data_IF_059272295378
#
_entry.id   IF_059272295378
#
_cell.length_a   1.000
_cell.length_b   1.000
_cell.length_c   1.000
_cell.angle_alpha   90.00
_cell.angle_beta   90.00
_cell.angle_gamma   90.00
#
_symmetry.space_group_name_H-M   'P 1'
#
loop_
_entity.id
_entity.type
_entity.pdbx_description
1 polymer ?
#
# COMPACT_ATOMS: atom_id res chain seq x y z
N UNK A 1 -48.07 22.67 43.91
CA UNK A 1 -46.56 23.18 44.22
C UNK A 1 -45.66 23.38 43.16
N UNK A 2 -45.17 24.08 42.54
CA UNK A 2 -44.42 24.27 40.99
C UNK A 2 -42.67 24.23 41.78
N UNK A 3 -41.75 23.14 40.76
CA UNK A 3 -40.47 23.94 40.58
C UNK A 3 -39.83 23.70 41.50
N UNK A 4 -38.91 22.74 41.22
CA UNK A 4 -37.49 23.04 41.46
C UNK A 4 -36.36 22.01 41.01
N UNK A 5 -36.11 21.80 39.65
CA UNK A 5 -34.91 21.17 39.48
C UNK A 5 -34.58 21.07 37.93
N UNK A 6 -35.09 22.50 37.11
CA UNK A 6 -34.79 22.39 35.92
C UNK A 6 -34.00 24.22 35.40
N UNK A 7 -32.86 23.85 35.66
CA UNK A 7 -31.63 25.08 35.86
C UNK A 7 -30.29 24.61 35.81
N UNK A 8 -29.56 23.33 35.59
CA UNK A 8 -28.71 23.44 35.43
C UNK A 8 -27.96 22.73 33.56
N UNK A 9 -28.86 22.74 32.96
CA UNK A 9 -28.51 22.09 31.69
C UNK A 9 -28.34 23.07 30.54
N UNK A 10 -28.85 24.19 31.05
CA UNK A 10 -29.07 25.37 29.77
C UNK A 10 -27.99 26.34 28.95
N UNK A 11 -26.82 25.74 29.71
CA UNK A 11 -25.17 26.29 29.41
C UNK A 11 -24.13 25.78 28.38
N UNK A 12 -24.74 24.21 28.02
CA UNK A 12 -24.25 23.15 27.48
C UNK A 12 -24.46 22.93 25.74
N UNK A 13 -25.89 23.81 25.54
CA UNK A 13 -26.83 23.56 24.67
C UNK A 13 -26.45 24.94 23.67
N UNK A 14 -25.97 25.49 24.16
CA UNK A 14 -25.97 26.86 23.19
C UNK A 14 -24.22 27.48 22.65
N UNK A 15 -22.95 26.15 22.84
CA UNK A 15 -21.95 26.16 21.94
C UNK A 15 -22.34 25.60 20.75
N UNK A 16 -22.77 24.32 21.01
CA UNK A 16 -23.81 23.20 19.83
C UNK A 16 -24.80 23.86 18.51
N UNK A 17 -25.05 24.99 19.05
CA UNK A 17 -26.15 25.51 18.70
C UNK A 17 -25.59 26.49 17.37
N UNK A 18 -24.36 26.99 17.13
CA UNK A 18 -23.88 27.88 16.82
C UNK A 18 -22.99 26.87 15.30
N UNK A 19 -22.98 25.76 15.48
CA UNK A 19 -22.27 24.69 14.04
C UNK A 19 -23.55 24.15 13.12
N UNK A 20 -24.83 24.84 14.04
CA UNK A 20 -26.11 23.77 12.83
C UNK A 20 -26.60 25.13 11.75
N UNK A 21 -26.43 26.02 12.05
CA UNK A 21 -26.87 27.36 11.09
C UNK A 21 -26.15 27.47 9.91
N UNK A 22 -25.42 27.16 9.69
CA UNK A 22 -24.58 27.32 8.61
C UNK A 22 -24.20 26.47 6.98
N UNK A 23 -24.99 25.20 7.33
CA UNK A 23 -25.54 24.62 5.88
C UNK A 23 -26.82 24.26 5.43
N UNK A 24 -27.70 25.32 6.14
CA UNK A 24 -29.18 25.62 5.22
C UNK A 24 -29.14 26.62 4.13
N UNK A 25 -27.85 27.05 3.99
CA UNK A 25 -27.97 28.46 3.18
C UNK A 25 -27.00 28.26 1.64
N UNK A 26 -26.82 27.53 1.52
CA UNK A 26 -25.93 27.19 0.37
C UNK A 26 -26.44 26.11 -0.73
N UNK A 27 -28.07 26.75 -0.87
CA UNK A 27 -28.41 26.60 -1.82
C UNK A 27 -28.93 27.28 -2.86
N UNK A 28 -27.84 27.58 -4.32
CA UNK A 28 -28.03 28.91 -4.71
C UNK A 28 -27.28 29.75 -4.68
N UNK A 29 -25.88 30.10 -5.62
CA UNK A 29 -25.15 31.38 -5.32
C UNK A 29 -23.92 30.95 -5.33
N UNK A 30 -22.88 31.51 -6.25
CA UNK A 30 -21.48 31.56 -5.94
C UNK A 30 -20.41 30.20 -6.26
N UNK A 31 -20.17 29.65 -7.43
CA UNK A 31 -19.27 29.69 -8.25
C UNK A 31 -17.87 30.64 -7.28
N UNK A 32 -17.41 29.52 -6.48
CA UNK A 32 -15.98 29.44 -5.87
C UNK A 32 -14.75 28.07 -6.59
N UNK A 33 -14.36 28.51 -7.43
CA UNK A 33 -13.52 27.41 -8.37
C UNK A 33 -12.46 27.10 -6.90
N UNK A 34 -12.19 25.64 -6.26
CA UNK A 34 -11.49 25.59 -5.54
C UNK A 34 -10.55 24.32 -6.49
N UNK A 35 -9.69 24.32 -7.13
CA UNK A 35 -9.33 22.89 -8.02
C UNK A 35 -9.57 22.14 -7.78
N UNK A 36 -9.63 21.44 -6.14
CA UNK A 36 -9.90 20.37 -5.61
C UNK A 36 -10.96 19.73 -5.78
N UNK A 37 -12.19 20.44 -5.84
CA UNK A 37 -13.25 19.96 -5.76
C UNK A 37 -14.00 19.62 -7.14
N UNK A 38 -13.23 20.74 -8.14
CA UNK A 38 -13.38 19.93 -9.76
C UNK A 38 -12.75 19.41 -9.89
N UNK A 39 -11.29 18.49 -9.55
CA UNK A 39 -11.48 17.17 -9.73
C UNK A 39 -11.91 16.16 -9.20
N UNK A 40 -12.44 16.05 -7.76
CA UNK A 40 -13.32 15.20 -6.95
C UNK A 40 -14.54 15.46 -8.03
N UNK A 41 -15.33 16.25 -8.99
CA UNK A 41 -16.63 16.53 -9.69
C UNK A 41 -16.47 15.35 -10.93
N UNK A 42 -14.59 15.64 -11.14
CA UNK A 42 -15.10 14.39 -12.56
C UNK A 42 -15.25 13.06 -12.14
N UNK A 43 -14.78 12.46 -10.99
CA UNK A 43 -15.09 11.47 -9.77
C UNK A 43 -16.28 11.47 -9.07
N UNK A 44 -17.49 11.61 -9.60
CA UNK A 44 -18.58 12.22 -9.61
C UNK A 44 -19.64 10.90 -9.31
N UNK A 45 -18.61 9.96 -7.83
CA UNK A 45 -19.57 9.21 -7.30
C UNK A 45 -20.63 9.56 -6.14
N UNK A 46 -21.15 10.58 -6.80
CA UNK A 46 -22.45 10.74 -6.04
C UNK A 46 -23.38 9.48 -6.40
N UNK A 47 -23.22 8.77 -5.47
CA UNK A 47 -24.67 7.51 -5.10
C UNK A 47 -25.67 8.21 -5.14
N UNK A 48 -26.24 7.52 -6.25
CA UNK A 48 -27.65 7.80 -6.56
C UNK A 48 -28.70 7.32 -6.14
N UNK A 49 -28.25 6.73 -5.20
CA UNK A 49 -29.04 5.60 -4.29
C UNK A 49 -28.26 5.10 -3.16
N UNK A 50 -28.79 4.81 -1.97
CA UNK A 50 -27.94 4.39 -0.76
C UNK A 50 -27.54 3.48 -0.74
N UNK A 51 -28.16 2.49 -1.83
CA UNK A 51 -27.55 1.03 -1.84
C UNK A 51 -26.39 1.43 -2.79
N UNK A 52 -26.36 2.25 -3.73
CA UNK A 52 -25.01 1.92 -5.17
C UNK A 52 -23.92 2.57 -3.71
N UNK A 53 -24.07 3.63 -2.85
CA UNK A 53 -23.01 3.81 -2.00
C UNK A 53 -22.29 2.51 -1.09
N UNK A 54 -22.97 1.69 -0.65
CA UNK A 54 -22.93 1.01 0.02
C UNK A 54 -22.20 -0.18 -0.65
N UNK A 55 -22.32 -0.60 -1.89
CA UNK A 55 -21.83 -1.16 -3.00
C UNK A 55 -20.69 -0.64 -3.41
N UNK A 56 -20.00 0.55 -3.37
CA UNK A 56 -19.04 1.37 -3.92
C UNK A 56 -18.24 0.97 -2.87
N UNK A 57 -18.49 0.76 -1.54
CA UNK A 57 -17.74 0.60 0.02
C UNK A 57 -17.07 -0.35 -0.26
N UNK A 58 -18.15 -1.43 -0.57
CA UNK A 58 -17.46 -2.78 -0.36
C UNK A 58 -16.86 -3.14 -1.73
N UNK A 59 -16.52 -2.53 -2.96
CA UNK A 59 -15.95 -2.93 -3.90
C UNK A 59 -14.13 -2.01 -3.85
N UNK A 60 -14.30 -0.87 -3.13
CA UNK A 60 -13.62 0.05 -2.90
C UNK A 60 -12.55 -1.05 -1.65
N UNK A 61 -13.10 -1.24 -0.58
CA UNK A 61 -12.46 -2.29 0.35
C UNK A 61 -12.18 -3.72 -0.08
N UNK A 62 -12.42 -4.40 -1.34
CA UNK A 62 -11.89 -5.66 -2.22
C UNK A 62 -10.77 -5.10 -2.95
N UNK A 63 -11.15 -3.53 -3.54
CA UNK A 63 -9.37 -3.34 -4.51
C UNK A 63 -8.10 -3.13 -3.36
N UNK A 64 -8.79 -2.41 -2.22
CA UNK A 64 -7.64 -1.95 -1.18
C UNK A 64 -6.95 -3.79 -0.45
N UNK A 65 -8.25 -4.91 -0.41
CA UNK A 65 -7.53 -6.04 0.26
C UNK A 65 -6.43 -6.91 -0.85
N UNK A 66 -6.99 -6.21 -1.93
CA UNK A 66 -6.21 -7.16 -3.24
C UNK A 66 -5.22 -6.55 -3.66
N UNK A 67 -4.75 -5.34 -3.14
CA UNK A 67 -3.42 -4.48 -3.96
C UNK A 67 -2.65 -4.92 -2.43
N UNK A 68 -3.04 -4.98 -1.05
CA UNK A 68 -2.75 -5.90 -0.06
C UNK A 68 -2.11 -7.34 -0.13
N UNK A 69 -2.90 -8.23 -0.99
CA UNK A 69 -2.52 -9.52 -1.29
C UNK A 69 -1.73 -9.62 -2.33
N UNK A 70 -1.29 -8.58 -3.40
CA UNK A 70 -0.28 -8.91 -4.38
C UNK A 70 1.03 -8.06 -3.55
N UNK A 71 0.57 -7.79 -2.67
CA UNK A 71 2.51 -7.66 -1.92
C UNK A 71 3.00 -6.86 -2.20
N UNK A 72 4.32 -6.64 -1.51
CA UNK A 72 4.82 -4.65 -2.10
C UNK A 72 6.29 -5.08 -2.92
N UNK A 73 6.47 -6.12 -3.22
CA UNK A 73 7.49 -6.63 -3.55
C UNK A 73 7.17 -7.13 -4.66
N UNK A 74 5.97 -8.01 -4.98
CA UNK A 74 5.59 -8.07 -6.61
C UNK A 74 5.12 -6.91 -7.38
N UNK A 75 4.52 -5.97 -6.66
CA UNK A 75 4.45 -4.86 -7.75
C UNK A 75 5.41 -3.80 -8.02
N UNK A 76 6.39 -3.80 -7.09
CA UNK A 76 7.54 -3.14 -7.18
C UNK A 76 8.79 -3.02 -8.07
N UNK A 77 8.85 -5.12 -8.30
CA UNK A 77 9.30 -5.57 -9.43
C UNK A 77 8.86 -5.57 -10.88
N UNK A 78 7.43 -5.30 -10.49
CA UNK A 78 6.66 -5.29 -12.05
C UNK A 78 6.36 -4.23 -12.39
N UNK A 79 6.51 -3.51 -11.72
CA UNK A 79 6.42 -1.71 -12.33
C UNK A 79 8.32 -1.02 -12.34
N UNK A 80 9.20 -2.20 -12.17
CA UNK A 80 10.43 -1.80 -12.12
C UNK A 80 10.98 -2.10 -13.43
N UNK A 81 10.49 -3.57 -13.99
CA UNK A 81 10.47 -4.16 -15.46
C UNK A 81 9.31 -3.30 -16.19
N UNK A 82 7.88 -3.12 -16.04
CA UNK A 82 7.88 -1.86 -17.00
C UNK A 82 8.40 -0.61 -17.25
N UNK A 83 9.19 -0.24 -16.05
CA UNK A 83 9.54 1.42 -16.41
C UNK A 83 10.63 1.60 -17.30
N UNK A 84 11.51 0.03 -17.11
CA UNK A 84 12.85 -0.27 -17.81
C UNK A 84 12.10 -0.28 -19.29
N UNK A 85 11.44 -0.99 -19.26
CA UNK A 85 10.67 -1.52 -20.70
C UNK A 85 10.73 -0.10 -21.72
N UNK A 86 9.90 0.76 -21.14
CA UNK A 86 9.45 1.89 -21.26
C UNK A 86 11.00 2.65 -21.87
N UNK A 87 10.85 3.53 -22.94
CA UNK A 87 12.08 3.78 -23.75
C UNK A 87 12.23 5.07 -22.72
N UNK A 88 12.04 5.27 -21.19
CA UNK A 88 12.28 6.61 -20.35
C UNK A 88 13.97 6.49 -20.42
N UNK A 89 14.63 7.94 -19.10
CA UNK A 89 15.68 8.09 -19.23
C UNK A 89 16.69 6.75 -18.52
N UNK A 90 15.65 6.23 -17.89
CA UNK A 90 16.17 4.77 -17.45
C UNK A 90 17.19 3.77 -18.55
N UNK A 91 16.17 3.58 -18.99
CA UNK A 91 16.58 2.56 -20.43
C UNK A 91 17.88 2.74 -21.26
N UNK A 92 18.06 4.37 -21.34
CA UNK A 92 19.39 4.90 -21.67
C UNK A 92 19.97 4.90 -21.06
N UNK A 93 20.34 4.97 -19.46
CA UNK A 93 21.22 4.84 -18.66
C UNK A 93 21.62 2.91 -18.10
N UNK A 94 20.74 2.18 -18.62
CA UNK A 94 20.86 0.74 -18.53
C UNK A 94 21.69 0.46 -19.61
N UNK A 95 21.93 0.87 -20.47
CA UNK A 95 22.69 0.97 -22.36
C UNK A 95 23.72 0.97 -21.78
N UNK A 96 23.73 2.35 -21.04
CA UNK A 96 25.08 3.22 -21.28
C UNK A 96 26.10 2.27 -19.86
N UNK A 97 25.56 1.52 -19.17
CA UNK A 97 25.90 0.76 -18.09
C UNK A 97 26.41 -0.44 -18.82
N UNK A 98 25.52 -1.53 -19.75
CA UNK A 98 26.08 -2.51 -20.42
C UNK A 98 27.08 -2.23 -21.69
N UNK A 99 27.70 -0.86 -22.12
CA UNK A 99 28.70 -0.48 -22.55
C UNK A 99 29.98 -0.32 -21.92
N UNK A 100 29.83 0.64 -21.04
CA UNK A 100 30.75 0.54 -19.65
C UNK A 100 31.30 -0.64 -19.36
N UNK A 101 30.55 -1.62 -18.72
CA UNK A 101 30.60 -3.36 -18.51
C UNK A 101 31.36 -4.05 -19.73
N UNK A 102 30.78 -3.63 -20.89
CA UNK A 102 31.60 -4.64 -21.60
C UNK A 102 32.86 -3.82 -22.22
N UNK A 103 33.41 -2.26 -21.88
CA UNK A 103 35.00 -1.74 -21.98
C UNK A 103 35.66 -2.04 -21.02
N UNK A 104 34.86 -2.41 -19.67
CA UNK A 104 35.84 -2.79 -18.51
C UNK A 104 36.02 -4.43 -18.74
N UNK A 105 35.62 -5.04 -19.23
CA UNK A 105 35.71 -6.54 -19.82
C UNK A 105 36.38 -6.57 -20.80
N UNK A 106 36.65 -5.81 -21.89
CA UNK A 106 37.53 -5.60 -22.67
C UNK A 106 39.06 -5.26 -22.01
N UNK A 107 38.99 -4.64 -21.31
CA UNK A 107 40.26 -3.92 -20.67
C UNK A 107 41.11 -4.54 -19.88
N UNK A 108 40.05 -5.49 -18.94
CA UNK A 108 40.55 -6.87 -17.91
C UNK A 108 40.77 -8.02 -18.59
N UNK A 109 40.43 -7.99 -20.01
CA UNK A 109 40.84 -8.88 -20.83
C UNK A 109 42.47 -8.63 -21.36
N UNK A 110 42.74 -7.59 -21.81
CA UNK A 110 43.96 -7.21 -22.28
C UNK A 110 45.18 -7.20 -21.25
N UNK A 111 44.58 -6.57 -20.03
CA UNK A 111 45.58 -6.34 -18.98
C UNK A 111 46.29 -7.96 -18.53
N UNK A 112 45.13 -8.75 -18.57
CA UNK A 112 45.50 -10.41 -17.90
C UNK A 112 46.14 -10.88 -19.01
N UNK A 113 46.45 -10.27 -19.96
CA UNK A 113 47.58 -10.43 -21.58
C UNK A 113 48.34 -10.11 -21.98
N UNK A 114 48.66 -9.08 -21.10
CA UNK A 114 50.01 -8.48 -20.83
C UNK A 114 50.80 -9.01 -19.89
N UNK A 115 51.95 -9.17 -19.76
CA UNK A 115 53.24 -9.43 -19.19
C UNK A 115 53.49 -8.00 -18.38
N UNK A 116 53.58 -7.37 -17.11
CA UNK A 116 53.34 -6.39 -16.39
C UNK A 116 55.59 -6.13 -15.89
N UNK A 117 56.48 -7.19 -16.25
CA UNK A 117 57.55 -7.04 -16.30
C UNK A 117 58.12 -6.61 -17.47
N UNK A 118 58.12 -6.64 -18.67
CA UNK A 118 58.07 -6.96 -20.12
C UNK A 118 57.68 -5.63 -20.64
N UNK A 119 56.32 -5.58 -20.80
CA UNK A 119 55.43 -4.25 -21.23
C UNK A 119 55.32 -3.36 -20.12
N UNK A 120 55.77 -3.09 -19.09
CA UNK A 120 55.69 -2.04 -17.92
C UNK A 120 54.57 -0.67 -18.49
N UNK A 121 55.19 -0.12 -19.37
CA UNK A 121 54.45 1.19 -20.02
C UNK A 121 53.09 0.78 -20.48
N UNK A 122 53.23 -0.22 -21.07
CA UNK A 122 51.56 -0.35 -21.26
C UNK A 122 50.55 -0.63 -20.61
N UNK A 123 51.20 -1.63 -19.53
CA UNK A 123 50.56 -2.19 -18.85
C UNK A 123 50.16 -1.19 -17.58
N UNK A 124 50.98 -0.78 -17.27
CA UNK A 124 50.50 1.06 -16.40
C UNK A 124 49.47 1.83 -17.09
N UNK A 125 49.17 2.62 -18.65
CA UNK A 125 48.55 2.22 -19.14
C UNK A 125 46.97 1.70 -18.90
N UNK A 126 47.06 0.41 -19.20
CA UNK A 126 45.86 -0.33 -19.00
C UNK A 126 45.74 -0.10 -17.65
N UNK A 127 46.05 -0.26 -16.78
CA UNK A 127 45.83 -0.23 -14.99
C UNK A 127 45.48 1.00 -14.89
N UNK A 128 45.68 2.17 -15.06
CA UNK A 128 44.80 3.02 -14.97
C UNK A 128 43.37 3.51 -15.93
N UNK A 129 43.31 2.97 -17.13
CA UNK A 129 42.28 2.83 -17.58
C UNK A 129 41.15 1.64 -17.04
N UNK A 130 41.57 0.57 -16.52
CA UNK A 130 40.80 -0.65 -15.67
C UNK A 130 40.39 0.40 -14.48
N UNK A 131 41.60 1.19 -13.72
CA UNK A 131 40.52 1.89 -12.33
C UNK A 131 40.09 2.73 -13.03
N UNK A 132 39.99 3.63 -13.50
CA UNK A 132 38.89 4.42 -14.24
C UNK A 132 37.65 3.87 -14.56
N UNK A 133 37.55 3.27 -15.19
CA UNK A 133 36.06 2.11 -15.87
C UNK A 133 35.79 1.48 -14.75
N UNK A 134 36.43 1.45 -13.47
CA UNK A 134 35.71 0.71 -12.49
C UNK A 134 35.29 1.29 -11.24
N UNK A 135 35.87 3.24 -11.40
CA UNK A 135 35.38 4.10 -10.46
C UNK A 135 33.75 4.51 -11.35
N UNK A 136 33.87 4.60 -12.94
CA UNK A 136 32.56 4.77 -13.24
C UNK A 136 31.49 3.68 -13.20
N UNK A 137 31.82 2.91 -13.28
CA UNK A 137 31.09 1.68 -13.19
C UNK A 137 30.45 1.15 -11.67
N UNK A 138 31.09 1.84 -10.48
CA UNK A 138 30.64 2.31 -9.23
C UNK A 138 29.64 3.30 -9.14
N UNK A 139 30.19 4.42 -9.66
CA UNK A 139 29.05 5.47 -9.32
C UNK A 139 27.57 4.98 -10.40
N UNK A 140 28.13 4.81 -11.75
CA UNK A 140 26.68 4.08 -12.25
C UNK A 140 26.11 3.42 -11.15
N UNK A 141 26.52 2.15 -10.85
CA UNK A 141 25.54 1.59 -10.17
C UNK A 141 25.04 1.81 -8.56
N UNK A 142 26.11 2.73 -7.96
CA UNK A 142 25.15 3.92 -6.54
C UNK A 142 24.03 4.22 -7.28
N UNK A 143 24.03 5.04 -8.47
CA UNK A 143 22.83 6.61 -8.82
C UNK A 143 21.95 4.81 -8.98
N UNK A 144 22.16 4.04 -9.94
CA UNK A 144 20.92 3.24 -10.15
C UNK A 144 20.16 2.37 -8.69
N UNK A 145 21.18 2.16 -7.94
CA UNK A 145 20.89 1.53 -6.44
C UNK A 145 19.83 2.81 -5.85
N UNK A 146 20.16 3.89 -5.71
CA UNK A 146 19.52 4.89 -5.49
C UNK A 146 18.41 5.40 -6.26
N UNK A 147 18.19 5.29 -7.20
CA UNK A 147 16.87 5.78 -7.93
C UNK A 147 15.64 4.24 -7.60
N UNK A 148 16.60 3.28 -7.60
CA UNK A 148 15.42 1.63 -7.15
C UNK A 148 15.26 2.25 -5.81
N UNK A 149 15.60 2.58 -5.46
CA UNK A 149 15.22 2.99 -3.26
C UNK A 149 14.24 3.72 -3.36
N UNK A 150 14.78 4.90 -3.78
CA UNK A 150 13.79 6.27 -4.39
C UNK A 150 12.71 5.20 -4.58
N UNK A 151 12.28 5.02 -5.92
CA UNK A 151 10.99 4.56 -6.56
C UNK A 151 10.19 3.21 -5.68
N UNK A 152 10.93 2.35 -4.72
CA UNK A 152 10.20 1.55 -3.79
C UNK A 152 9.71 2.38 -2.75
N UNK A 153 10.38 3.72 -2.16
CA UNK A 153 9.66 4.89 -1.21
C UNK A 153 8.49 5.51 -1.74
N UNK A 154 9.03 5.87 -2.72
CA UNK A 154 7.40 6.34 -3.53
C UNK A 154 6.29 5.94 -3.88
N UNK A 155 6.39 4.24 -4.34
CA UNK A 155 5.53 3.33 -4.63
C UNK A 155 5.02 2.81 -3.40
N UNK A 156 5.68 3.03 -2.32
CA UNK A 156 5.47 2.55 -0.99
C UNK A 156 4.34 3.58 -0.16
N UNK A 157 4.59 5.09 -0.44
CA UNK A 157 3.97 5.97 -0.30
C UNK A 157 2.29 5.80 -0.42
N UNK A 158 2.39 5.70 -2.73
CA UNK A 158 1.64 5.64 -2.87
C UNK A 158 0.56 5.14 -2.61
N UNK A 159 0.93 3.17 -2.50
CA UNK A 159 0.31 2.20 -1.79
C UNK A 159 -0.35 2.66 -0.05
N UNK A 160 0.09 3.03 0.84
CA UNK A 160 -0.53 3.49 2.00
C UNK A 160 -1.47 4.73 1.46
N UNK A 161 -0.99 5.52 0.43
CA UNK A 161 -2.24 6.46 0.30
C UNK A 161 -3.37 6.15 -0.14
N UNK A 162 -3.13 5.67 -1.04
CA UNK A 162 -4.35 4.29 -2.01
C UNK A 162 -4.92 2.96 -1.26
N UNK A 163 -4.17 3.00 -0.24
CA UNK A 163 -4.89 1.38 0.85
C UNK A 163 -5.83 1.96 1.88
N UNK A 164 -5.00 3.09 2.82
CA UNK A 164 -5.51 4.07 3.80
C UNK A 164 -6.16 5.59 3.45
N UNK A 165 -5.80 6.02 2.56
CA UNK A 165 -6.50 7.25 2.37
C UNK A 165 -7.83 7.20 2.25
N UNK A 166 -8.65 6.06 1.42
CA UNK A 166 -10.18 5.67 1.19
C UNK A 166 -10.71 5.06 2.82
N UNK A 167 -9.89 4.34 3.65
CA UNK A 167 -10.42 4.11 5.02
C UNK A 167 -10.98 5.69 5.78
N UNK A 168 -10.16 6.82 5.48
CA UNK A 168 -10.34 7.49 6.99
C UNK A 168 -11.19 8.92 5.43
N UNK A 169 -10.92 8.84 4.60
CA UNK A 169 -11.78 9.77 3.33
C UNK A 169 -13.19 9.52 3.37
N UNK A 170 -13.49 8.60 2.53
CA UNK A 170 -15.12 7.52 3.20
C UNK A 170 -15.74 8.04 4.48
N UNK A 171 -15.53 7.84 5.32
CA UNK A 171 -16.04 7.93 6.58
C UNK A 171 -16.45 9.42 6.83
N UNK A 172 -15.15 9.89 6.84
CA UNK A 172 -15.08 11.56 6.92
C UNK A 172 -16.16 12.43 6.21
N UNK A 173 -16.09 11.91 4.81
CA UNK A 173 -17.25 12.68 3.86
C UNK A 173 -18.84 12.15 4.04
N UNK A 174 -18.92 10.92 4.40
CA UNK A 174 -20.21 10.40 4.32
C UNK A 174 -20.59 10.43 5.96
N UNK A 175 -19.91 11.01 6.69
CA UNK A 175 -20.09 10.58 7.92
C UNK A 175 -22.19 10.86 8.55
N UNK A 176 -22.52 11.19 7.81
CA UNK A 176 -23.88 12.02 8.28
C UNK A 176 -24.74 10.99 7.82
N UNK A 177 -24.63 9.83 6.97
CA UNK A 177 -25.61 9.45 5.79
C UNK A 177 -25.46 8.25 6.40
N UNK A 178 -26.85 7.86 6.60
CA UNK A 178 -27.50 6.79 7.42
C UNK A 178 -27.18 5.15 6.28
N UNK A 179 -26.20 4.57 6.62
CA UNK A 179 -26.66 2.98 5.51
C UNK A 179 -27.36 2.37 5.99
N UNK A 180 -28.04 2.14 6.56
CA UNK A 180 -29.18 1.37 7.00
C UNK A 180 -29.67 2.19 8.41
N UNK A 181 -31.58 1.48 8.05
CA UNK A 181 -32.21 1.57 9.63
C UNK A 181 -32.19 0.69 10.01
N UNK A 182 -31.97 0.54 11.87
CA UNK A 182 -32.49 -1.04 12.36
C UNK A 182 -33.91 -0.71 12.86
N UNK A 183 -34.84 -1.82 12.45
CA UNK A 183 -36.40 -1.85 13.49
C UNK A 183 -35.85 -1.69 14.79
N UNK A 184 -36.79 -1.07 15.44
CA UNK A 184 -36.91 -0.43 16.56
C UNK A 184 -37.18 -1.25 17.61
N UNK A 185 -36.25 -1.59 18.66
CA UNK A 185 -36.09 -2.63 19.65
C UNK A 185 -35.42 -4.07 19.08
N UNK A 186 -34.45 -4.15 18.06
CA UNK A 186 -33.86 -5.53 17.82
C UNK A 186 -32.64 -5.68 18.64
N UNK A 187 -32.12 -4.40 18.49
CA UNK A 187 -30.84 -4.23 19.47
C UNK A 187 -30.61 -3.90 20.77
N UNK A 188 -29.76 -3.65 21.57
CA UNK A 188 -29.57 -2.90 22.84
C UNK A 188 -29.14 -1.59 22.59
N UNK A 189 -29.53 -0.84 23.55
CA UNK A 189 -29.37 0.72 23.52
C UNK A 189 -27.19 0.60 22.67
N UNK A 190 -26.44 0.32 23.95
CA UNK A 190 -25.20 0.18 23.87
C UNK A 190 -24.18 -0.53 21.89
N UNK A 191 -25.27 -1.26 21.59
CA UNK A 191 -24.81 -1.92 20.28
C UNK A 191 -25.83 -0.69 19.30
N UNK A 192 -26.29 -0.32 19.36
CA UNK A 192 -26.96 0.89 18.30
C UNK A 192 -25.86 2.09 18.54
N UNK A 193 -25.85 2.39 19.57
CA UNK A 193 -24.59 3.46 20.68
C UNK A 193 -23.10 2.97 19.32
N UNK A 194 -22.79 2.07 19.72
CA UNK A 194 -21.47 1.31 18.81
C UNK A 194 -21.77 1.79 17.47
N UNK A 195 -22.67 1.17 16.71
CA UNK A 195 -23.19 0.86 15.29
C UNK A 195 -23.32 2.51 14.54
N UNK A 196 -23.61 3.33 14.93
CA UNK A 196 -24.12 5.19 15.14
C UNK A 196 -22.95 5.15 15.07
N UNK A 197 -21.77 5.33 15.40
CA UNK A 197 -20.57 5.80 16.03
C UNK A 197 -19.78 6.51 14.31
N UNK A 198 -19.05 6.96 14.12
CA UNK A 198 -18.52 8.35 14.92
C UNK A 198 -19.96 9.63 14.98
N UNK A 199 -20.64 9.30 13.92
CA UNK A 199 -21.49 10.91 13.42
C UNK A 199 -22.92 10.28 12.48
N UNK A 200 -23.39 9.18 12.64
CA UNK A 200 -24.49 8.80 12.32
C UNK A 200 -25.51 8.97 12.94
N UNK A 201 -27.20 9.18 13.04
CA UNK A 201 -27.99 9.10 14.13
C UNK A 201 -28.27 7.88 14.79
N UNK A 202 -28.55 7.89 15.81
CA UNK A 202 -28.99 6.67 16.68
C UNK A 202 -30.24 5.93 16.32
N UNK A 203 -29.61 4.65 16.14
CA UNK A 203 -30.63 3.98 15.11
C UNK A 203 -30.08 3.53 13.65
N UNK A 204 -29.02 4.15 13.15
CA UNK A 204 -28.55 3.72 12.24
C UNK A 204 -27.13 3.10 12.16
N UNK A 205 -26.94 2.59 10.74
CA UNK A 205 -25.70 1.75 10.83
C UNK A 205 -24.29 2.88 10.02
N UNK A 206 -23.95 3.06 10.92
CA UNK A 206 -22.26 4.15 10.03
C UNK A 206 -21.70 3.52 8.87
N UNK A 207 -21.17 4.39 7.91
CA UNK A 207 -20.22 4.05 7.22
C UNK A 207 -18.87 3.65 7.73
N UNK A 208 -18.44 3.76 8.83
CA UNK A 208 -17.12 2.93 9.72
C UNK A 208 -17.45 1.86 10.20
N UNK A 209 -18.63 1.82 10.38
CA UNK A 209 -18.88 -0.02 11.13
C UNK A 209 -19.72 -0.82 9.95
N UNK A 210 -20.27 0.08 8.87
CA UNK A 210 -20.36 -0.75 7.37
C UNK A 210 -18.57 -1.11 6.79
N UNK A 211 -17.59 -0.11 7.15
CA UNK A 211 -16.40 -0.87 6.49
C UNK A 211 -16.05 -1.43 7.51
N UNK A 212 -15.99 -1.62 8.88
CA UNK A 212 -14.92 -2.41 9.64
C UNK A 212 -15.76 -4.33 8.95
N UNK A 213 -16.90 -4.39 8.94
CA UNK A 213 -18.21 -5.35 8.71
C UNK A 213 -17.31 -5.92 7.05
N UNK A 214 -17.24 -4.95 6.09
CA UNK A 214 -16.78 -5.40 4.96
C UNK A 214 -15.40 -5.96 5.07
N UNK A 215 -14.57 -5.53 5.96
CA UNK A 215 -12.97 -5.60 6.31
C UNK A 215 -12.85 -7.26 6.89
N UNK A 216 -13.77 -7.35 8.01
CA UNK A 216 -13.77 -8.38 8.23
C UNK A 216 -14.28 -9.83 7.67
N UNK A 217 -15.30 -9.39 6.73
CA UNK A 217 -15.70 -10.50 5.76
C UNK A 217 -14.74 -11.41 4.80
N UNK A 218 -13.99 -9.90 4.53
CA UNK A 218 -13.25 -10.01 3.17
C UNK A 218 -11.63 -10.62 3.76
N UNK A 219 -11.81 -10.10 4.66
CA UNK A 219 -10.12 -10.75 5.92
C UNK A 219 -10.98 -12.35 5.74
N UNK A 220 -12.01 -12.69 6.25
CA UNK A 220 -12.61 -14.50 6.55
C UNK A 220 -12.03 -14.88 5.36
N UNK A 221 -12.50 -14.00 3.95
CA UNK A 221 -12.61 -14.76 2.73
C UNK A 221 -11.29 -14.79 2.28
N UNK A 222 -10.28 -14.48 2.34
CA UNK A 222 -8.65 -14.49 2.23
C UNK A 222 -8.23 -15.58 2.45
N UNK A 223 -8.45 -15.81 4.14
CA UNK A 223 -8.07 -16.60 5.15
C UNK A 223 -8.45 -17.82 4.63
N UNK A 224 -9.99 -18.39 4.06
CA UNK A 224 -10.75 -19.33 3.43
C UNK A 224 -9.74 -19.86 1.77
N UNK A 225 -9.90 -18.75 1.77
CA UNK A 225 -8.94 -19.07 0.14
C UNK A 225 -7.52 -19.63 0.68
N UNK A 226 -7.01 -18.51 1.08
CA UNK A 226 -5.49 -19.23 1.64
C UNK A 226 -5.05 -20.63 2.11
N UNK A 227 -5.82 -20.95 3.06
CA UNK A 227 -6.19 -22.31 3.84
C UNK A 227 -6.52 -23.01 2.94
N UNK A 228 -7.59 -22.88 1.77
CA UNK A 228 -8.01 -24.00 1.07
C UNK A 228 -6.97 -24.12 -0.22
N UNK A 229 -6.25 -23.12 -0.55
CA UNK A 229 -5.01 -23.28 -1.46
C UNK A 229 -3.71 -23.63 -1.14
N UNK A 230 -3.67 -23.67 0.37
CA UNK A 230 -2.22 -24.23 1.13
C UNK A 230 -2.47 -25.55 1.41
N UNK A 231 -3.84 -26.17 1.58
CA UNK A 231 -4.63 -27.44 1.58
C UNK A 231 -3.88 -28.23 0.27
N UNK A 232 -4.94 -27.70 -0.97
CA UNK A 232 -4.68 -28.22 -2.40
C UNK A 232 -3.33 -27.72 -2.91
N UNK A 233 -2.77 -26.93 -2.67
CA UNK A 233 -0.64 -27.03 -3.24
C UNK A 233 0.10 -27.67 -2.06
N UNK A 234 -0.39 -27.63 -0.52
CA UNK A 234 0.23 -27.96 0.39
C UNK A 234 0.53 -29.67 0.67
N UNK A 235 -0.52 -30.29 0.27
CA UNK A 235 -0.53 -31.37 -0.34
C UNK A 235 0.57 -31.91 -1.51
N UNK A 236 0.75 -31.48 -2.32
CA UNK A 236 2.09 -31.36 -3.20
C UNK A 236 3.50 -31.96 -1.91
N UNK A 237 3.73 -31.01 -0.94
CA UNK A 237 5.26 -31.15 -0.77
C UNK A 237 5.01 -31.85 0.67
N UNK A 238 3.77 -32.59 1.32
CA UNK A 238 4.25 -33.53 2.27
C UNK A 238 4.19 -34.87 1.78
N UNK A 239 4.57 -35.16 0.73
CA UNK A 239 5.36 -36.57 0.99
C UNK A 239 6.84 -36.64 0.65
N UNK A 240 7.52 -35.49 0.48
CA UNK A 240 9.36 -35.77 0.63
C UNK A 240 10.21 -35.18 1.23
N UNK A 241 9.87 -35.93 2.96
CA UNK A 241 10.87 -35.28 3.80
C UNK A 241 11.84 -36.29 3.88
N UNK A 242 13.10 -36.81 3.50
CA UNK A 242 13.72 -37.57 4.24
C UNK A 242 14.01 -37.86 5.35
N UNK A 243 13.52 -38.85 5.99
CA UNK A 243 13.96 -39.40 7.27
C UNK A 243 15.58 -39.92 7.01
N UNK A 244 16.24 -39.11 7.59
CA UNK A 244 17.87 -39.85 7.99
C UNK A 244 19.08 -38.29 8.04
N UNK A 245 19.39 -38.03 9.12
CA UNK A 245 20.48 -37.11 9.44
C UNK A 245 20.66 -37.12 10.54
N UNK A 246 20.39 -37.90 12.11
CA UNK A 246 20.07 -37.98 13.44
C UNK A 246 20.75 -38.83 14.25
N UNK A 247 21.31 -40.10 12.95
CA UNK A 247 22.23 -41.20 13.59
C UNK A 247 23.39 -41.34 12.99
N UNK A 248 24.09 -40.33 12.54
CA UNK A 248 25.58 -40.30 12.12
C UNK A 248 26.15 -39.76 13.52
N UNK A 249 25.94 -38.90 14.44
CA UNK A 249 26.96 -38.19 15.11
C UNK A 249 27.26 -39.27 16.53
N UNK A 250 25.91 -39.96 16.91
CA UNK A 250 26.13 -40.97 17.54
C UNK A 250 27.42 -41.88 18.25
N UNK A 251 28.00 -42.54 17.10
CA UNK A 251 28.48 -43.27 16.86
C UNK A 251 30.06 -43.30 16.86
N UNK A 252 30.43 -41.56 16.41
CA UNK A 252 32.25 -41.32 16.21
C UNK A 252 32.76 -41.65 17.95
N UNK A 253 31.64 -41.14 18.94
CA UNK A 253 32.36 -41.11 20.34
C UNK A 253 33.20 -42.10 20.95
N UNK A 254 32.62 -43.17 20.11
CA UNK A 254 33.10 -44.32 21.44
C UNK A 254 34.74 -44.78 20.91
N UNK A 255 35.21 -44.47 19.80
CA UNK A 255 36.77 -44.62 19.42
C UNK A 255 37.76 -43.79 19.59
N UNK A 256 37.84 -42.79 20.75
CA UNK A 256 39.11 -42.43 20.92
C UNK A 256 39.60 -42.83 22.61
#
# INVERSE_FOLDING_TARGET
MKNHQSQHHHHLTSIFACTSISRRCTKNTLSVYNPLFLAFAILDLRPATMASLMLSVFVVEVIVNLVNTIGATAINNLLWTLINFLPISTSKAAGEQRKLQADYLKVRRDLNATSSQDEFARWAKLRRQHDKLLEQLEKTKKTTEASRSNFDRVLTVVRIVVTRAPQYFLPFWYATEPMFWLPHGWFPYWAEWILSFPRAPIGSVSIASWQLACTGVIALLSDLIAGTAGLLFGTKEAKEAPITSEKVVAEEKKKS
#
